data_IF_568793733576
#
_entry.id   IF_568793733576
#
_cell.length_a   1.000
_cell.length_b   1.000
_cell.length_c   1.000
_cell.angle_alpha   90.00
_cell.angle_beta   90.00
_cell.angle_gamma   90.00
#
_symmetry.space_group_name_H-M   'P 1'
#
loop_
_entity.id
_entity.type
_entity.pdbx_description
1 polymer ?
#
# COMPACT_ATOMS: atom_id res chain seq x y z
N UNK A 1 0.58 -12.11 -0.14
CA UNK A 1 0.73 -11.45 1.22
C UNK A 1 -0.16 -10.03 1.42
N UNK A 2 -0.86 -9.96 2.26
CA UNK A 2 -1.83 -8.83 2.90
C UNK A 2 -1.65 -8.53 4.09
N UNK A 3 -1.70 -7.29 4.20
CA UNK A 3 -1.50 -6.60 5.70
C UNK A 3 -2.64 -7.04 6.38
N UNK A 4 -2.38 -6.32 7.66
CA UNK A 4 -3.44 -7.00 8.85
C UNK A 4 -4.82 -5.41 8.72
N UNK A 5 -4.34 -4.21 8.28
CA UNK A 5 -5.11 -3.61 8.03
C UNK A 5 -6.22 -3.31 6.71
N UNK A 6 -6.62 -4.22 6.08
CA UNK A 6 -7.26 -4.59 4.88
C UNK A 6 -8.53 -5.38 5.38
N UNK A 7 -9.31 -5.00 4.29
CA UNK A 7 -11.00 -5.61 3.95
C UNK A 7 -11.25 -5.73 2.23
N UNK A 8 -11.59 -7.22 2.35
CA UNK A 8 -11.83 -7.62 1.35
C UNK A 8 -13.01 -7.87 1.13
N UNK A 9 -13.49 -7.05 0.14
CA UNK A 9 -14.71 -6.77 -0.44
C UNK A 9 -15.57 -7.42 -1.75
N UNK A 10 -14.32 -8.08 -2.17
CA UNK A 10 -14.81 -8.87 -3.90
C UNK A 10 -14.14 -10.14 -3.13
N UNK A 11 -13.97 -10.53 -4.84
CA UNK A 11 -13.29 -12.14 -5.01
C UNK A 11 -11.78 -11.83 -5.47
N UNK A 12 -10.86 -12.65 -4.72
CA UNK A 12 -9.38 -12.22 -5.34
C UNK A 12 -8.88 -13.24 -6.72
N UNK A 13 -10.07 -13.64 -6.97
CA UNK A 13 -9.24 -14.46 -8.35
C UNK A 13 -8.89 -13.81 -9.38
N UNK A 14 -9.47 -12.88 -9.40
CA UNK A 14 -8.80 -11.89 -10.86
C UNK A 14 -7.49 -11.50 -10.33
N UNK A 15 -7.35 -11.19 -9.01
CA UNK A 15 -5.97 -10.63 -8.97
C UNK A 15 -5.04 -12.10 -8.78
N UNK A 16 -5.44 -13.36 -7.92
CA UNK A 16 -4.84 -14.72 -8.23
C UNK A 16 -3.97 -15.33 -9.35
N UNK A 17 -5.12 -14.83 -10.40
CA UNK A 17 -4.64 -15.44 -12.05
C UNK A 17 -3.89 -14.36 -12.74
N UNK A 18 -3.39 -13.03 -11.82
CA UNK A 18 -3.16 -12.14 -12.80
C UNK A 18 -1.76 -12.62 -13.45
N UNK A 19 -1.67 -12.32 -14.98
CA UNK A 19 -0.43 -12.35 -15.72
C UNK A 19 0.71 -11.30 -15.17
N UNK A 20 1.36 -11.70 -14.15
CA UNK A 20 2.62 -10.49 -13.70
C UNK A 20 3.99 -10.25 -14.81
N UNK A 21 3.25 -10.80 -16.40
CA UNK A 21 4.55 -10.66 -17.27
C UNK A 21 6.05 -10.74 -17.13
N UNK A 22 6.35 -12.02 -16.31
CA UNK A 22 7.48 -12.81 -16.11
C UNK A 22 8.43 -11.93 -14.94
N UNK A 23 7.26 -10.94 -14.10
CA UNK A 23 7.94 -10.02 -12.99
C UNK A 23 7.81 -11.01 -11.68
N UNK A 24 8.72 -10.71 -10.61
CA UNK A 24 8.83 -11.45 -9.65
C UNK A 24 7.28 -11.17 -8.52
N UNK A 25 6.93 -9.73 -8.57
CA UNK A 25 5.89 -9.37 -7.93
C UNK A 25 4.83 -8.73 -8.64
N UNK A 26 3.91 -8.28 -8.10
CA UNK A 26 2.81 -7.49 -8.44
C UNK A 26 2.16 -7.18 -7.20
N UNK A 27 2.16 -5.55 -7.19
CA UNK A 27 1.93 -4.82 -6.38
C UNK A 27 1.18 -3.26 -7.20
N UNK A 28 0.92 -2.51 -5.62
CA UNK A 28 0.11 -1.21 -5.99
C UNK A 28 1.17 -0.35 -6.27
N UNK A 29 1.26 0.46 -7.55
CA UNK A 29 1.82 1.88 -7.49
C UNK A 29 1.55 2.72 -6.98
N UNK A 30 2.56 3.37 -5.69
CA UNK A 30 2.06 3.98 -4.99
C UNK A 30 2.59 5.57 -5.23
N UNK A 31 1.72 6.65 -4.98
CA UNK A 31 1.50 7.96 -4.83
C UNK A 31 2.33 8.43 -3.68
N UNK A 32 4.71 7.97 -3.70
CA UNK A 32 5.17 8.84 -3.08
C UNK A 32 5.90 9.71 -3.68
N UNK A 33 6.46 10.97 -2.97
CA UNK A 33 7.08 11.85 -3.50
C UNK A 33 8.12 11.82 -3.95
N UNK A 34 9.64 12.25 -5.00
CA UNK A 34 10.42 12.12 -4.97
C UNK A 34 11.55 11.68 -4.41
N UNK A 35 11.05 12.40 -2.74
CA UNK A 35 12.30 12.42 -1.80
C UNK A 35 12.07 10.95 -1.19
N UNK A 36 10.88 9.92 -0.86
CA UNK A 36 11.24 8.42 -0.65
C UNK A 36 11.70 7.68 -1.57
N UNK A 37 11.77 7.98 -2.65
CA UNK A 37 12.57 7.18 -3.83
C UNK A 37 14.44 7.33 -3.38
N UNK A 38 14.56 8.50 -3.22
CA UNK A 38 16.22 9.17 -3.04
C UNK A 38 16.78 8.17 -2.08
N UNK A 39 15.65 8.39 -0.77
CA UNK A 39 15.99 7.80 0.70
C UNK A 39 16.68 6.12 0.30
N UNK A 40 15.42 5.28 -0.58
CA UNK A 40 16.14 4.02 -1.07
C UNK A 40 16.59 3.47 -2.02
N UNK A 41 17.59 4.47 -2.87
CA UNK A 41 18.33 4.30 -3.83
C UNK A 41 17.80 4.52 -5.17
N UNK A 42 16.85 4.72 -4.83
CA UNK A 42 15.90 4.82 -6.40
C UNK A 42 16.14 5.95 -6.92
N UNK A 43 15.91 6.31 -8.61
CA UNK A 43 15.81 7.38 -9.25
C UNK A 43 14.35 8.34 -8.89
N UNK A 44 15.31 9.53 -8.99
CA UNK A 44 13.70 10.65 -9.10
C UNK A 44 12.09 10.04 -9.26
N UNK A 45 12.15 9.26 -10.77
CA UNK A 45 10.87 9.39 -11.28
C UNK A 45 10.75 7.38 -11.51
N UNK A 46 11.53 6.86 -10.39
CA UNK A 46 11.30 5.32 -10.48
C UNK A 46 9.85 5.23 -9.79
N UNK A 47 9.45 4.09 -10.34
CA UNK A 47 8.15 3.66 -9.09
C UNK A 47 8.28 3.47 -7.73
N UNK A 48 7.75 3.64 -7.14
CA UNK A 48 7.68 3.53 -5.88
C UNK A 48 6.44 2.14 -5.51
N UNK A 49 6.30 1.05 -4.70
CA UNK A 49 5.00 0.53 -4.79
C UNK A 49 4.58 0.39 -3.34
N UNK A 50 3.09 0.23 -2.79
CA UNK A 50 2.72 -0.09 -1.70
C UNK A 50 3.24 -1.79 -1.41
N UNK A 51 3.61 -1.66 -0.13
CA UNK A 51 3.73 -3.49 0.11
C UNK A 51 2.51 -3.90 0.64
N UNK A 52 1.62 -3.32 1.48
CA UNK A 52 0.53 -4.36 2.06
C UNK A 52 -0.70 -5.12 1.12
N UNK A 53 -0.41 -5.52 0.07
CA UNK A 53 -1.11 -5.94 -0.66
C UNK A 53 0.43 -6.45 -2.12
N UNK A 54 0.59 -7.81 -1.77
CA UNK A 54 1.40 -8.37 -2.96
C UNK A 54 0.79 -9.59 -3.70
N UNK A 55 0.85 -9.90 -4.41
CA UNK A 55 0.88 -11.12 -5.44
C UNK A 55 2.57 -11.51 -5.52
N UNK A 56 2.49 -12.64 -5.34
CA UNK A 56 4.46 -13.29 -5.40
C UNK A 56 4.95 -14.32 -6.19
N UNK A 57 5.14 -14.34 -7.24
CA UNK A 57 5.90 -15.76 -7.36
C UNK A 57 6.89 -15.95 -6.78
N UNK A 58 6.87 -16.96 -6.02
CA UNK A 58 7.63 -17.49 -4.99
C UNK A 58 9.38 -18.48 -5.87
N UNK A 59 8.71 -18.78 -7.12
CA UNK A 59 9.95 -19.63 -7.58
C UNK A 59 10.71 -18.23 -8.02
N UNK A 60 10.01 -17.52 -8.66
CA UNK A 60 10.86 -16.58 -9.01
C UNK A 60 11.75 -15.37 -8.16
N UNK A 61 10.87 -15.23 -6.70
CA UNK A 61 11.41 -15.07 -5.43
C UNK A 61 12.82 -16.02 -5.14
N UNK A 62 13.28 -16.85 -5.62
CA UNK A 62 14.22 -17.88 -5.24
C UNK A 62 15.13 -17.64 -6.35
N UNK A 63 14.98 -18.00 -7.68
CA UNK A 63 15.68 -17.96 -8.74
C UNK A 63 16.11 -16.64 -8.57
N UNK A 64 15.59 -15.33 -8.32
CA UNK A 64 16.23 -14.19 -8.02
C UNK A 64 16.80 -14.33 -6.71
N UNK A 65 16.89 -14.59 -6.00
CA UNK A 65 17.56 -14.23 -4.33
C UNK A 65 17.44 -13.60 -3.96
N UNK A 66 16.13 -12.98 -3.77
CA UNK A 66 15.28 -11.93 -3.34
C UNK A 66 15.90 -11.78 -1.86
N UNK A 67 15.74 -12.81 -1.02
CA UNK A 67 15.82 -13.00 0.41
C UNK A 67 17.73 -12.61 0.53
N UNK A 68 18.48 -13.06 0.29
CA UNK A 68 19.59 -12.61 0.29
C UNK A 68 20.14 -11.35 -0.20
N UNK A 69 19.32 -10.43 -1.01
CA UNK A 69 19.52 -9.05 -2.00
C UNK A 69 18.61 -8.30 -0.76
N UNK A 70 17.59 -8.73 -0.09
CA UNK A 70 17.23 -7.54 0.51
C UNK A 70 18.05 -7.75 1.87
N UNK A 71 18.60 -8.79 2.66
CA UNK A 71 18.96 -8.81 3.56
C UNK A 71 20.58 -8.17 3.32
N UNK A 72 21.16 -7.96 2.52
CA UNK A 72 22.35 -7.30 2.11
C UNK A 72 22.25 -5.76 2.11
N UNK A 73 20.69 -5.36 1.48
CA UNK A 73 20.80 -4.03 1.18
C UNK A 73 19.92 -3.39 2.65
N UNK A 74 19.65 -4.74 3.73
CA UNK A 74 19.25 -4.10 5.17
C UNK A 74 20.55 -3.90 5.68
N UNK A 75 21.61 -5.06 5.65
CA UNK A 75 22.85 -4.67 6.42
C UNK A 75 23.94 -3.68 5.68
N UNK A 76 23.39 -3.44 4.56
CA UNK A 76 24.14 -1.90 3.77
C UNK A 76 23.88 -0.85 4.76
N UNK A 77 22.45 -0.78 5.00
CA UNK A 77 21.88 0.19 5.68
C UNK A 77 22.16 0.16 7.27
N UNK A 78 22.64 -0.37 7.51
CA UNK A 78 22.56 -1.05 8.92
C UNK A 78 21.18 -0.90 9.48
N UNK A 79 20.28 -1.28 9.29
CA UNK A 79 19.02 -1.60 9.33
C UNK A 79 18.07 -0.20 9.38
N UNK A 80 18.37 1.14 9.11
CA UNK A 80 18.44 2.27 9.25
C UNK A 80 17.39 2.38 7.85
N UNK A 81 16.35 1.90 7.54
CA UNK A 81 15.80 2.24 6.03
C UNK A 81 14.60 3.10 6.43
N UNK A 82 14.46 3.97 5.43
CA UNK A 82 13.12 4.63 5.82
C UNK A 82 11.46 3.88 5.28
N UNK A 83 10.82 3.70 5.55
CA UNK A 83 9.36 2.72 5.07
C UNK A 83 9.58 1.61 5.87
N UNK A 84 10.93 1.38 6.46
CA UNK A 84 11.29 -0.15 7.02
C UNK A 84 11.22 -0.97 6.22
N UNK A 85 10.43 -2.32 5.79
CA UNK A 85 10.14 -2.80 5.25
C UNK A 85 9.83 -3.47 3.82
N UNK A 86 8.94 -2.14 3.50
CA UNK A 86 8.10 -1.25 2.26
C UNK A 86 9.54 -0.72 1.62
N UNK A 87 10.00 -0.11 1.72
CA UNK A 87 11.81 0.43 1.85
C UNK A 87 12.54 -0.29 1.31
N UNK A 88 12.81 -1.44 1.90
CA UNK A 88 13.72 -2.52 1.90
C UNK A 88 13.40 -3.59 0.37
N UNK A 89 11.90 -3.42 -0.05
CA UNK A 89 11.35 -4.50 -0.92
C UNK A 89 11.41 -3.61 -2.17
N UNK A 90 10.90 -2.17 -2.58
CA UNK A 90 11.28 -1.39 -3.03
C UNK A 90 12.65 -1.41 -3.99
N UNK A 91 14.13 -1.18 -2.89
CA UNK A 91 14.80 -0.90 -3.06
C UNK A 91 15.77 -1.96 -4.07
N UNK A 92 15.20 -3.15 -3.57
CA UNK A 92 15.41 -4.64 -4.08
C UNK A 92 14.13 -4.85 -5.28
N UNK A 93 12.74 -4.52 -5.50
CA UNK A 93 12.34 -5.44 -6.38
C UNK A 93 11.52 -3.88 -7.53
N UNK A 94 11.94 -3.00 -7.51
CA UNK A 94 11.18 -1.62 -7.45
C UNK A 94 10.95 -2.25 -9.48
N UNK A 95 12.05 -2.74 -10.34
CA UNK A 95 12.25 -3.07 -11.24
C UNK A 95 11.68 -4.21 -12.04
N UNK A 96 11.93 -4.95 -11.05
CA UNK A 96 10.91 -6.62 -11.01
C UNK A 96 9.33 -6.55 -10.28
N UNK A 97 8.80 -5.46 -10.42
CA UNK A 97 7.22 -5.48 -9.86
C UNK A 97 6.80 -5.33 -11.69
N UNK A 98 5.25 -6.09 -11.44
CA UNK A 98 4.34 -5.73 -12.07
C UNK A 98 3.16 -4.43 -11.04
N UNK A 99 2.62 -3.59 -11.52
CA UNK A 99 1.84 -2.89 -11.16
C UNK A 99 0.84 -3.08 -11.84
N UNK A 100 -0.50 -3.47 -10.74
CA UNK A 100 -1.53 -3.87 -10.55
C UNK A 100 -3.14 -2.75 -10.78
N UNK A 101 -3.65 -2.65 -11.25
CA UNK A 101 -5.28 -2.21 -10.69
C UNK A 101 -5.21 -1.71 -9.44
N UNK A 102 -5.43 -0.40 -9.38
CA UNK A 102 -5.83 0.33 -7.88
C UNK A 102 -6.53 0.03 -7.10
N UNK A 103 -7.75 -0.59 -7.74
CA UNK A 103 -8.83 -1.45 -6.79
C UNK A 103 -8.33 -2.94 -6.07
N UNK A 104 -7.46 -3.48 -6.22
CA UNK A 104 -7.09 -4.40 -5.28
C UNK A 104 -5.96 -4.47 -4.20
N UNK A 105 -6.05 -2.69 -3.93
CA UNK A 105 -5.49 -2.33 -3.10
C UNK A 105 -5.63 -0.75 -2.79
N UNK A 106 -7.00 -0.44 -2.66
CA UNK A 106 -7.39 1.08 -3.02
C UNK A 106 -7.21 1.83 -1.07
N UNK A 107 -5.70 2.62 -1.41
CA UNK A 107 -5.26 2.83 -0.10
C UNK A 107 -6.33 4.23 0.68
N UNK A 108 -5.61 4.17 1.40
CA UNK A 108 -7.07 5.51 2.48
C UNK A 108 -6.44 7.01 1.17
N UNK A 109 -5.44 7.36 0.85
CA UNK A 109 -4.86 8.54 0.11
C UNK A 109 -5.63 8.66 -0.95
N UNK A 110 -6.54 7.73 -1.74
CA UNK A 110 -7.65 7.63 -2.62
C UNK A 110 -8.87 8.23 -2.14
N UNK A 111 -9.13 8.11 -1.17
CA UNK A 111 -10.61 8.99 -0.36
C UNK A 111 -10.29 9.96 0.24
N UNK A 112 -9.28 10.39 0.50
CA UNK A 112 -8.60 11.89 1.47
C UNK A 112 -8.48 13.35 -0.06
N UNK A 113 -8.74 12.45 -0.77
CA UNK A 113 -7.79 13.58 -1.89
C UNK A 113 -8.70 13.52 -3.04
N UNK A 114 -9.26 14.70 -3.54
CA UNK A 114 -9.37 14.29 -5.21
C UNK A 114 -8.40 14.11 -6.30
N UNK A 115 -8.37 13.70 -7.36
CA UNK A 115 -7.56 13.11 -8.38
C UNK A 115 -5.84 14.32 -8.41
N UNK A 116 -6.90 15.22 -8.45
CA UNK A 116 -5.95 16.68 -9.27
C UNK A 116 -5.60 17.37 -8.12
N UNK A 117 -5.84 17.33 -6.33
CA UNK A 117 -5.04 17.32 -5.09
C UNK A 117 -4.01 16.49 -4.50
N UNK A 118 -4.30 15.15 -5.13
CA UNK A 118 -3.12 14.01 -4.98
C UNK A 118 -2.12 14.20 -6.09
N UNK A 119 -2.47 14.85 -7.45
CA UNK A 119 -1.23 14.65 -7.76
C UNK A 119 -0.30 16.20 -8.10
N UNK A 120 -1.01 17.21 -7.21
CA UNK A 120 -0.10 18.06 -6.54
C UNK A 120 0.84 17.68 -5.54
N UNK A 121 -0.10 17.21 -4.85
CA UNK A 121 0.66 16.98 -2.77
C UNK A 121 1.54 16.03 -3.32
N UNK A 122 0.96 14.90 -3.73
CA UNK A 122 2.10 13.29 -3.74
C UNK A 122 3.41 13.47 -4.79
N UNK A 123 2.55 14.29 -5.91
CA UNK A 123 3.89 14.46 -7.27
C UNK A 123 4.51 13.18 -7.73
N UNK A 124 3.74 12.03 -7.73
CA UNK A 124 3.96 10.89 -8.54
C UNK A 124 4.85 10.67 -9.59
N UNK A 125 5.46 9.77 -9.90
CA UNK A 125 6.21 9.54 -11.14
C UNK A 125 5.31 9.86 -12.30
N UNK A 126 6.12 10.27 -13.94
CA UNK A 126 5.06 9.89 -14.64
C UNK A 126 4.64 8.78 -15.10
N UNK A 127 3.52 8.58 -15.52
CA UNK A 127 2.64 7.02 -15.92
C UNK A 127 1.97 6.87 -13.97
N UNK A 128 1.85 7.54 -13.43
CA UNK A 128 0.55 7.08 -12.39
C UNK A 128 -0.62 6.90 -12.84
N UNK A 129 -1.23 6.23 -12.37
CA UNK A 129 -2.93 5.96 -12.58
C UNK A 129 -3.68 7.09 -12.88
N UNK A 130 -4.50 7.22 -13.80
CA UNK A 130 -5.96 7.89 -14.50
C UNK A 130 -6.33 7.60 -13.31
N UNK A 131 -7.29 9.25 -13.32
CA UNK A 131 -8.35 9.75 -13.05
C UNK A 131 -9.63 8.72 -12.57
N UNK A 132 -9.99 8.23 -13.93
CA UNK A 132 -10.80 7.08 -13.87
C UNK A 132 -10.14 5.68 -13.51
N UNK A 133 -9.11 5.40 -13.24
CA UNK A 133 -8.66 4.20 -12.40
C UNK A 133 -9.00 4.20 -10.69
N UNK A 134 -8.49 5.67 -10.33
CA UNK A 134 -8.14 5.62 -8.87
C UNK A 134 -9.88 5.92 -8.76
N UNK A 135 -10.81 6.49 -9.56
CA UNK A 135 -12.48 6.64 -9.13
C UNK A 135 -12.75 4.97 -9.60
N UNK A 136 -12.41 3.95 -10.65
CA UNK A 136 -12.75 2.96 -10.01
C UNK A 136 -12.55 2.16 -8.63
N UNK A 137 -11.25 2.54 -8.43
CA UNK A 137 -10.97 1.78 -7.40
C UNK A 137 -11.40 2.55 -5.88
N UNK A 138 -11.96 3.77 -5.87
CA UNK A 138 -12.52 4.09 -4.60
C UNK A 138 -14.26 3.99 -5.09
N UNK A 139 -14.89 3.58 -6.04
CA UNK A 139 -15.95 3.36 -5.80
C UNK A 139 -16.31 1.36 -5.80
N UNK A 140 -15.68 0.86 -6.31
CA UNK A 140 -15.70 -0.57 -6.23
C UNK A 140 -13.96 -1.23 -5.95
N UNK A 141 -13.80 -0.76 -4.83
CA UNK A 141 -12.53 -1.76 -4.03
C UNK A 141 -13.04 -3.06 -4.33
N UNK A 142 -11.38 -3.93 -4.54
CA UNK A 142 -11.61 -5.20 -3.90
C UNK A 142 -11.04 -5.59 -3.03
N UNK A 143 -10.34 -4.50 -2.62
CA UNK A 143 -9.29 -4.47 -1.07
C UNK A 143 -9.45 -3.64 -1.01
N UNK A 144 -10.19 -2.53 0.45
CA UNK A 144 -9.68 -1.53 0.96
C UNK A 144 -8.31 -1.92 1.85
N UNK A 145 -7.71 -0.79 1.86
CA UNK A 145 -6.59 -0.87 2.57
C UNK A 145 -6.56 0.77 3.58
N UNK A 146 -6.60 0.31 4.84
CA UNK A 146 -7.07 1.74 6.14
C UNK A 146 -5.24 2.19 5.83
N UNK A 147 -4.21 2.66 5.18
CA UNK A 147 -3.44 2.74 5.49
C UNK A 147 -2.89 4.36 6.17
N UNK A 148 -2.07 4.50 6.60
CA UNK A 148 -1.76 6.02 7.64
C UNK A 148 -2.28 7.17 6.63
N UNK A 149 -2.80 8.44 7.08
CA UNK A 149 -3.13 9.68 6.48
C UNK A 149 -3.08 10.80 7.50
N UNK A 150 -2.13 11.79 7.08
CA UNK A 150 -2.74 12.81 8.00
C UNK A 150 -4.51 13.18 8.46
N UNK A 151 -4.99 12.81 7.03
CA UNK A 151 -6.15 13.60 6.82
C UNK A 151 -7.28 12.84 7.60
N UNK A 152 -6.77 11.32 7.65
CA UNK A 152 -7.71 10.19 7.82
C UNK A 152 -7.16 9.66 8.74
N UNK A 153 -7.88 8.80 9.82
CA UNK A 153 -7.30 8.50 11.16
C UNK A 153 -7.86 6.89 10.84
N UNK A 154 -7.04 6.28 11.01
CA UNK A 154 -7.41 4.71 11.16
C UNK A 154 -8.66 4.22 11.76
N UNK A 155 -9.48 2.84 11.28
CA UNK A 155 -10.73 2.86 11.96
C UNK A 155 -11.00 2.34 13.36
N UNK A 156 -9.92 2.10 13.73
CA UNK A 156 -9.68 1.68 15.16
C UNK A 156 -9.38 3.09 16.40
N UNK A 157 -9.28 4.05 15.49
CA UNK A 157 -8.97 5.30 16.24
C UNK A 157 -9.95 6.16 16.21
N UNK A 158 -10.55 6.79 17.07
CA UNK A 158 -11.50 7.34 17.84
C UNK A 158 -10.96 9.26 16.91
N UNK A 159 -12.59 8.85 16.24
CA UNK A 159 -12.86 9.97 14.95
C UNK A 159 -12.56 9.76 13.61
N UNK A 160 -12.43 8.87 13.36
CA UNK A 160 -11.56 8.05 11.95
C UNK A 160 -13.40 8.20 11.06
N UNK A 161 -12.91 9.07 10.01
CA UNK A 161 -14.29 10.07 8.97
C UNK A 161 -13.83 8.82 7.66
N UNK A 162 -12.84 7.73 7.60
CA UNK A 162 -13.05 7.31 6.63
C UNK A 162 -14.27 6.60 5.75
N UNK A 163 -14.01 6.80 4.33
CA UNK A 163 -15.66 6.04 3.73
C UNK A 163 -15.85 4.48 4.31
N UNK A 164 -15.30 3.93 4.16
CA UNK A 164 -15.66 2.48 4.66
C UNK A 164 -15.43 1.94 5.75
N UNK A 165 -15.41 2.68 6.82
CA UNK A 165 -15.24 2.97 8.60
C UNK A 165 -16.82 1.73 9.07
N UNK A 166 -18.01 1.83 8.03
CA UNK A 166 -19.17 0.81 8.54
C UNK A 166 -18.62 -0.66 8.34
N UNK A 167 -17.71 -0.87 6.95
CA UNK A 167 -17.57 -2.01 6.56
C UNK A 167 -16.45 -2.48 7.66
N UNK A 168 -15.22 -1.65 8.27
CA UNK A 168 -14.63 -2.23 8.86
C UNK A 168 -15.39 -2.78 10.69
N UNK A 169 -16.13 -1.66 10.94
CA UNK A 169 -17.11 -1.70 12.26
C UNK A 169 -17.73 -3.23 11.96
N UNK A 170 -18.09 -3.59 10.99
CA UNK A 170 -19.25 -4.83 10.54
C UNK A 170 -18.23 -6.02 11.02
N UNK A 171 -16.99 -6.27 10.16
CA UNK A 171 -16.12 -6.87 10.63
C UNK A 171 -15.72 -7.18 12.19
N UNK A 172 -15.35 -5.84 12.56
CA UNK A 172 -15.70 -5.85 13.69
C UNK A 172 -16.25 -6.54 15.06
N UNK A 173 -17.78 -6.46 14.73
CA UNK A 173 -18.38 -6.85 15.17
C UNK A 173 -18.51 -8.48 15.11
N UNK A 174 -18.37 -9.01 13.99
CA UNK A 174 -18.03 -10.34 13.74
C UNK A 174 -16.50 -11.16 14.54
N UNK A 175 -15.91 -10.50 15.06
CA UNK A 175 -14.73 -10.74 15.66
C UNK A 175 -14.73 -10.97 16.65
N UNK A 176 -13.70 -11.75 17.70
CA UNK A 176 -13.61 -12.20 19.11
C UNK A 176 -13.75 -10.51 19.87
N UNK A 177 -12.84 -9.35 19.33
CA UNK A 177 -12.73 -7.98 19.74
C UNK A 177 -13.73 -7.11 19.27
N UNK A 178 -14.72 -7.73 19.09
CA UNK A 178 -16.38 -7.02 19.19
C UNK A 178 -16.39 -5.52 20.14
N UNK A 179 -15.73 -6.41 21.60
CA UNK A 179 -16.56 -5.32 22.51
C UNK A 179 -14.75 -4.70 22.71
N UNK A 180 -13.75 -4.87 22.17
CA UNK A 180 -12.13 -4.05 22.60
C UNK A 180 -12.69 -2.53 22.34
N UNK A 181 -12.26 -1.61 22.78
CA UNK A 181 -12.44 -0.03 22.90
C UNK A 181 -12.06 0.03 21.63
N UNK A 182 -11.90 1.41 21.19
CA UNK A 182 -11.17 2.05 19.85
C UNK A 182 -10.50 2.98 21.01
N UNK A 183 -9.42 3.01 19.83
CA UNK A 183 -8.23 3.77 20.91
C UNK A 183 -8.24 5.61 20.84
N UNK A 184 -8.44 6.33 21.90
CA UNK A 184 -8.97 7.08 22.30
C UNK A 184 -7.41 7.91 21.65
N UNK A 185 -8.01 9.33 21.00
CA UNK A 185 -6.71 9.95 19.96
C UNK A 185 -6.01 10.41 21.44
N UNK A 186 -4.65 10.41 21.79
CA UNK A 186 -4.10 11.45 22.65
C UNK A 186 -3.35 12.88 22.30
N UNK A 187 -4.23 13.88 22.24
CA UNK A 187 -3.42 15.13 22.22
C UNK A 187 -2.74 14.80 22.87
N UNK A 188 -1.48 14.79 21.14
CA UNK A 188 -0.32 15.19 21.99
C UNK A 188 -0.51 16.50 22.43
N UNK A 189 -0.07 16.77 23.98
CA UNK A 189 -0.27 18.07 24.37
C UNK A 189 0.84 18.88 24.28
N UNK A 190 0.47 20.03 23.73
CA UNK A 190 0.77 21.87 23.42
C UNK A 190 1.82 21.85 24.07
#
# INVERSE_FOLDING_TARGET
YLDCDIIITQSLEELWNLDMHGKTIAALKYAFSKWYRVNVDLEPNDIMFNSGVMLIDLDKWKEHKVEERLMKFISEKNGKIQQGDQGALNAVLTYDTYCFEPRFNSVTIFYDFNYKEMMIYRKPPKGFYTEAQIREATEHPVIIHFTTSFLSRRPWIEGCQHRYLGEWKKYKDMSPWKNAPIWKYAKLGG
#
